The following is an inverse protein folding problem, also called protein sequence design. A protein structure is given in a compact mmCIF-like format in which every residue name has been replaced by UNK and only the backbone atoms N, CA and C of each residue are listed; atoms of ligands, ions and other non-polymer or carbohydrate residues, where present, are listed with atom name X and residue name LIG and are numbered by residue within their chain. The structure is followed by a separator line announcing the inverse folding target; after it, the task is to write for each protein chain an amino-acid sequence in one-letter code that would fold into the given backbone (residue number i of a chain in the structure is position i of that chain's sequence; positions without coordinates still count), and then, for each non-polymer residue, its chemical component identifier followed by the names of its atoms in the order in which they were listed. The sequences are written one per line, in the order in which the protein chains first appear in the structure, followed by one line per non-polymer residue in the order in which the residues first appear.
data_IF_326241507617
#
_entry.id   IF_326241507617
#
_cell.length_a   1.000
_cell.length_b   1.000
_cell.length_c   1.000
_cell.angle_alpha   90.00
_cell.angle_beta   90.00
_cell.angle_gamma   90.00
#
_symmetry.space_group_name_H-M   'P 1'
#
loop_
_entity.id
_entity.type
_entity.pdbx_description
1 polymer ?
#
# COMPACT_ATOMS: atom_id res chain seq x y z
N UNK A 1 -60.28 -82.53 67.91
CA UNK A 1 -60.00 -83.14 67.33
C UNK A 1 -58.33 -82.70 66.33
N UNK A 2 -57.26 -82.46 67.11
CA UNK A 2 -55.96 -83.22 67.22
C UNK A 2 -55.13 -82.84 65.75
N UNK A 3 -53.96 -82.76 66.27
CA UNK A 3 -52.55 -82.77 66.80
C UNK A 3 -51.83 -81.76 66.62
N UNK A 4 -51.09 -80.86 67.74
CA UNK A 4 -49.87 -80.42 67.93
C UNK A 4 -48.74 -81.65 66.92
N UNK A 5 -47.65 -80.65 65.93
CA UNK A 5 -46.07 -81.18 65.87
C UNK A 5 -45.45 -80.09 65.58
N UNK A 6 -44.47 -79.96 66.69
CA UNK A 6 -43.12 -79.23 67.27
C UNK A 6 -42.15 -79.39 66.28
N UNK A 7 -41.03 -78.38 66.40
CA UNK A 7 -39.55 -77.97 65.76
C UNK A 7 -39.01 -78.44 64.55
N UNK A 8 -38.61 -77.48 64.05
CA UNK A 8 -36.98 -77.45 63.94
C UNK A 8 -36.59 -76.00 63.43
N UNK A 9 -35.70 -75.26 64.50
CA UNK A 9 -34.93 -74.69 64.29
C UNK A 9 -32.88 -75.11 63.66
N UNK A 10 -33.03 -74.38 62.62
CA UNK A 10 -32.05 -74.90 61.85
C UNK A 10 -31.05 -73.61 62.04
N UNK A 11 -30.57 -72.90 62.23
CA UNK A 11 -29.49 -71.79 62.35
C UNK A 11 -28.37 -71.96 60.90
N UNK A 12 -28.70 -71.17 60.18
CA UNK A 12 -27.73 -70.88 58.88
C UNK A 12 -27.54 -69.77 59.21
N UNK A 13 -25.88 -69.62 58.90
CA UNK A 13 -24.66 -69.06 59.37
C UNK A 13 -24.52 -67.99 58.15
N UNK A 14 -25.18 -66.39 58.64
CA UNK A 14 -24.26 -65.64 58.25
C UNK A 14 -23.15 -65.52 56.27
N UNK A 15 -24.09 -64.75 55.51
CA UNK A 15 -23.02 -64.16 54.80
C UNK A 15 -23.65 -62.75 54.35
N UNK A 16 -22.83 -61.24 54.84
CA UNK A 16 -23.46 -60.18 54.59
C UNK A 16 -23.08 -60.30 52.98
N UNK A 17 -24.04 -59.63 51.53
CA UNK A 17 -23.86 -59.40 50.86
C UNK A 17 -24.05 -57.75 50.91
N UNK A 18 -23.50 -56.87 50.39
CA UNK A 18 -23.87 -55.51 50.23
C UNK A 18 -23.99 -55.26 48.19
N UNK A 19 -25.64 -54.59 48.58
CA UNK A 19 -25.98 -54.52 47.53
C UNK A 19 -25.39 -53.17 46.94
N UNK A 20 -24.59 -53.27 45.76
CA UNK A 20 -23.92 -51.87 45.26
C UNK A 20 -25.31 -51.20 44.52
N UNK A 21 -25.14 -49.83 45.14
CA UNK A 21 -25.89 -48.96 44.16
C UNK A 21 -25.12 -47.94 43.51
N UNK A 22 -24.92 -48.36 41.65
CA UNK A 22 -24.47 -48.17 40.98
C UNK A 22 -25.11 -46.60 40.64
N UNK A 23 -24.30 -45.94 41.02
CA UNK A 23 -24.72 -44.28 40.68
C UNK A 23 -23.91 -44.26 38.92
N UNK A 24 -24.64 -44.56 37.90
CA UNK A 24 -24.58 -44.55 36.56
C UNK A 24 -24.00 -43.04 36.27
N UNK A 25 -22.77 -43.01 36.00
CA UNK A 25 -22.31 -41.41 35.10
C UNK A 25 -22.75 -41.13 34.26
N UNK A 26 -23.99 -40.45 33.78
CA UNK A 26 -24.22 -39.84 32.30
C UNK A 26 -22.97 -39.28 32.10
N UNK A 27 -22.18 -39.42 31.18
CA UNK A 27 -21.53 -38.56 30.08
C UNK A 27 -22.51 -37.82 29.41
N UNK A 28 -22.81 -36.84 29.64
CA UNK A 28 -23.07 -35.80 28.79
C UNK A 28 -22.26 -35.01 27.50
N UNK A 29 -21.83 -36.14 26.88
CA UNK A 29 -20.69 -35.32 25.42
C UNK A 29 -21.48 -34.21 24.61
N UNK A 30 -21.05 -32.77 25.13
CA UNK A 30 -21.94 -32.48 23.81
C UNK A 30 -20.97 -32.31 22.93
N UNK A 31 -21.97 -32.54 21.73
CA UNK A 31 -21.01 -32.49 20.76
C UNK A 31 -20.97 -31.18 19.87
N UNK A 32 -20.07 -30.94 18.81
CA UNK A 32 -20.36 -29.77 18.07
C UNK A 32 -21.97 -29.87 17.11
N UNK A 33 -22.76 -28.65 17.45
CA UNK A 33 -24.24 -29.22 16.74
C UNK A 33 -23.91 -28.88 15.36
N UNK A 34 -23.26 -28.55 14.55
CA UNK A 34 -22.69 -28.06 13.14
C UNK A 34 -21.28 -27.51 13.03
N UNK A 35 -20.95 -27.66 11.43
CA UNK A 35 -19.77 -27.05 10.56
C UNK A 35 -21.10 -25.56 9.93
N UNK A 36 -20.89 -24.69 9.91
CA UNK A 36 -21.36 -23.83 8.90
C UNK A 36 -20.55 -23.21 8.03
N UNK A 37 -20.15 -23.27 6.41
CA UNK A 37 -19.38 -22.89 5.62
C UNK A 37 -19.62 -20.99 4.90
N UNK A 38 -18.94 -20.15 5.71
CA UNK A 38 -19.59 -19.13 4.91
C UNK A 38 -18.37 -18.99 4.02
N UNK A 39 -18.46 -18.41 2.78
CA UNK A 39 -17.56 -17.98 1.46
C UNK A 39 -17.96 -15.91 1.83
N UNK A 40 -17.08 -15.62 0.84
CA UNK A 40 -16.90 -13.76 0.74
C UNK A 40 -15.97 -13.78 -0.85
N UNK A 41 -16.95 -13.33 -1.83
CA UNK A 41 -16.09 -13.22 -3.12
C UNK A 41 -15.20 -11.90 -2.76
N UNK A 42 -14.31 -11.58 -3.41
CA UNK A 42 -13.64 -10.84 -3.62
C UNK A 42 -13.38 -10.12 -5.03
N UNK A 43 -13.63 -9.17 -5.51
CA UNK A 43 -13.29 -8.92 -6.81
C UNK A 43 -12.41 -7.63 -7.22
N UNK A 44 -11.48 -7.74 -7.76
CA UNK A 44 -10.18 -6.96 -8.05
C UNK A 44 -10.85 -5.64 -8.79
N UNK A 45 -9.88 -4.64 -8.22
CA UNK A 45 -9.80 -3.23 -8.70
C UNK A 45 -8.69 -3.20 -9.74
N UNK A 46 -8.27 -1.42 -10.06
CA UNK A 46 -7.22 -1.13 -11.26
C UNK A 46 -6.22 -0.91 -10.30
N UNK A 47 -5.06 -0.52 -10.81
CA UNK A 47 -3.76 -0.07 -10.53
C UNK A 47 -4.28 1.28 -11.68
N UNK A 48 -3.49 2.43 -10.37
CA UNK A 48 -4.02 3.79 -11.62
C UNK A 48 -3.28 4.81 -10.58
N UNK A 49 -2.85 5.64 -11.22
CA UNK A 49 -2.16 7.06 -10.34
C UNK A 49 -2.98 8.52 -11.13
N UNK A 50 -3.59 8.72 -10.03
CA UNK A 50 -3.86 10.25 -9.85
C UNK A 50 -2.67 11.36 -9.34
N UNK A 51 -2.50 12.45 -10.27
CA UNK A 51 -1.13 13.90 -10.38
C UNK A 51 -2.24 14.66 -10.00
N UNK A 52 -1.85 15.81 -9.38
CA UNK A 52 -1.81 17.31 -9.32
C UNK A 52 -0.75 18.02 -10.22
N UNK A 53 -1.07 18.73 -10.50
CA UNK A 53 -0.68 20.31 -11.50
C UNK A 53 0.63 20.33 -11.00
N UNK A 54 2.15 20.50 -11.24
CA UNK A 54 3.12 20.52 -10.66
C UNK A 54 3.37 22.47 -11.24
N UNK A 55 3.04 23.39 -10.06
CA UNK A 55 3.16 24.89 -9.87
C UNK A 55 4.12 25.40 -9.18
N UNK A 56 5.36 25.48 -10.03
CA UNK A 56 6.42 26.22 -9.94
C UNK A 56 5.84 27.66 -8.87
N UNK A 57 7.25 28.25 -7.79
CA UNK A 57 6.64 29.56 -7.24
C UNK A 57 7.57 30.56 -8.59
N UNK A 58 6.60 31.34 -8.63
CA UNK A 58 7.69 32.74 -9.66
C UNK A 58 8.86 33.06 -9.21
N UNK A 59 9.36 33.20 -9.43
CA UNK A 59 10.97 34.04 -9.57
C UNK A 59 11.23 35.21 -10.00
N UNK A 60 12.33 36.00 -9.56
CA UNK A 60 12.63 37.30 -9.95
C UNK A 60 13.74 37.08 -10.71
N UNK A 61 14.04 37.11 -11.90
CA UNK A 61 16.16 37.74 -12.24
C UNK A 61 16.44 38.91 -11.95
N UNK A 62 17.98 38.28 -10.96
CA UNK A 62 18.29 39.74 -10.63
C UNK A 62 20.09 39.55 -11.28
N UNK A 63 20.19 38.70 -12.44
CA UNK A 63 21.26 38.61 -13.10
C UNK A 63 22.01 37.24 -12.55
N UNK A 64 21.55 36.48 -11.64
CA UNK A 64 22.22 35.68 -10.94
C UNK A 64 21.34 33.98 -11.42
N UNK A 65 21.62 33.27 -11.10
CA UNK A 65 20.97 31.77 -11.64
C UNK A 65 19.69 31.53 -10.16
N UNK A 66 18.43 31.43 -11.07
CA UNK A 66 17.18 31.09 -10.05
C UNK A 66 16.93 29.85 -10.00
N UNK A 67 16.27 29.09 -9.08
CA UNK A 67 16.02 27.94 -8.51
C UNK A 67 14.57 28.08 -8.23
N UNK A 68 13.16 27.41 -8.26
CA UNK A 68 12.15 27.53 -8.49
C UNK A 68 11.81 26.07 -7.89
N UNK A 69 10.98 25.79 -6.99
CA UNK A 69 10.26 24.77 -6.62
C UNK A 69 8.89 24.50 -6.40
N UNK A 70 8.39 23.03 -6.22
CA UNK A 70 7.13 22.57 -6.68
C UNK A 70 6.94 21.60 -5.59
N UNK A 71 5.57 21.65 -5.06
CA UNK A 71 5.35 20.16 -4.15
C UNK A 71 3.90 19.48 -4.26
N UNK A 72 3.78 18.92 -5.50
CA UNK A 72 2.13 18.27 -5.87
C UNK A 72 1.63 17.63 -5.44
N UNK A 73 0.66 17.13 -4.56
CA UNK A 73 0.52 15.56 -4.02
C UNK A 73 -0.66 15.13 -4.83
N UNK A 74 0.07 13.36 -5.22
CA UNK A 74 0.04 12.54 -5.97
C UNK A 74 -0.54 11.32 -5.29
N UNK A 75 -1.33 10.80 -5.70
CA UNK A 75 -1.76 9.24 -5.47
C UNK A 75 -1.57 8.04 -6.18
N UNK A 76 -1.12 7.11 -5.48
CA UNK A 76 -0.89 5.73 -6.32
C UNK A 76 -1.88 4.97 -5.81
N UNK A 77 -2.71 3.86 -6.65
CA UNK A 77 -3.71 2.98 -6.21
C UNK A 77 -3.16 1.44 -6.47
N UNK A 78 -3.47 0.67 -6.18
CA UNK A 78 -3.16 -0.74 -6.63
C UNK A 78 -4.37 -1.38 -5.45
N UNK A 79 -5.33 -1.41 -6.41
CA UNK A 79 -6.31 -2.67 -6.12
C UNK A 79 -6.70 -3.96 -6.74
N UNK A 80 -5.72 -4.38 -7.26
CA UNK A 80 -5.82 -5.51 -8.20
C UNK A 80 -5.68 -6.94 -7.36
N UNK A 81 -4.95 -6.24 -6.16
CA UNK A 81 -5.40 -7.82 -5.04
C UNK A 81 -4.32 -9.57 -5.91
N UNK A 82 -3.86 -8.86 -6.84
CA UNK A 82 -2.62 -9.83 -7.11
C UNK A 82 -1.58 -9.97 -7.26
N UNK A 83 -0.75 -9.00 -6.45
CA UNK A 83 0.34 -9.23 -5.53
C UNK A 83 1.58 -8.38 -6.80
N UNK A 84 1.27 -8.34 -7.47
CA UNK A 84 2.54 -8.64 -8.85
C UNK A 84 3.42 -6.96 -8.65
N UNK A 85 3.16 -6.21 -7.63
CA UNK A 85 4.03 -5.39 -7.78
C UNK A 85 3.66 -4.37 -8.88
N UNK A 86 4.61 -3.03 -9.02
CA UNK A 86 4.17 -1.95 -9.82
C UNK A 86 4.90 -0.99 -9.26
N UNK A 87 5.69 0.27 -10.78
CA UNK A 87 6.21 1.39 -10.72
C UNK A 87 5.54 2.54 -10.94
N UNK A 88 5.99 3.35 -10.67
CA UNK A 88 5.50 4.87 -11.18
C UNK A 88 7.25 5.21 -11.85
N UNK A 89 7.00 5.74 -13.11
CA UNK A 89 8.23 6.97 -13.84
C UNK A 89 7.56 8.21 -14.49
N UNK A 90 8.51 8.77 -14.67
CA UNK A 90 8.54 10.37 -14.96
C UNK A 90 9.46 10.91 -16.15
N UNK A 91 9.03 11.33 -16.97
CA UNK A 91 9.88 12.17 -18.06
C UNK A 91 9.01 13.10 -18.29
N UNK A 92 9.81 14.42 -18.69
CA UNK A 92 9.64 15.51 -18.94
C UNK A 92 9.73 16.30 -20.55
N UNK A 93 8.82 17.24 -20.71
CA UNK A 93 9.35 18.29 -21.91
C UNK A 93 10.38 18.85 -21.47
N UNK A 94 10.95 19.93 -22.13
CA UNK A 94 11.81 21.23 -22.16
C UNK A 94 10.76 22.39 -21.52
N UNK A 95 10.49 23.27 -21.06
CA UNK A 95 9.81 24.43 -20.59
C UNK A 95 9.82 25.21 -21.80
N UNK A 96 8.50 25.72 -22.58
CA UNK A 96 8.72 27.04 -23.31
C UNK A 96 7.80 28.12 -23.25
N UNK A 97 8.20 29.21 -23.47
CA UNK A 97 7.35 30.63 -23.19
C UNK A 97 7.90 31.67 -23.94
N UNK A 98 7.22 33.37 -24.17
CA UNK A 98 7.44 33.73 -24.77
C UNK A 98 7.31 33.85 -26.37
N UNK A 99 7.41 35.59 -26.67
CA UNK A 99 7.29 35.73 -28.37
C UNK A 99 8.54 36.38 -28.18
N UNK A 100 9.57 35.94 -29.22
CA UNK A 100 9.47 35.12 -29.86
C UNK A 100 9.57 33.73 -28.61
N UNK A 101 9.57 32.33 -29.04
CA UNK A 101 9.71 31.19 -28.16
C UNK A 101 11.19 31.41 -27.78
N UNK A 102 10.79 31.18 -25.97
CA UNK A 102 12.25 30.69 -25.30
C UNK A 102 12.16 29.38 -24.76
N UNK A 103 12.84 28.96 -24.32
CA UNK A 103 13.19 27.38 -24.08
C UNK A 103 14.24 27.01 -23.10
N UNK A 104 13.71 27.05 -21.68
CA UNK A 104 14.04 25.79 -20.67
C UNK A 104 14.95 24.68 -21.26
N UNK A 105 15.59 24.33 -21.48
CA UNK A 105 16.58 23.28 -21.83
C UNK A 105 16.75 22.39 -20.80
N UNK A 106 15.77 21.54 -20.03
CA UNK A 106 16.12 20.85 -19.05
C UNK A 106 17.17 19.63 -19.32
N UNK A 107 17.74 18.96 -20.33
CA UNK A 107 18.97 18.11 -20.52
C UNK A 107 20.18 19.23 -20.17
N UNK A 108 20.46 20.50 -20.31
CA UNK A 108 21.23 21.09 -20.11
C UNK A 108 21.73 21.13 -18.49
N UNK A 109 22.81 21.36 -18.09
CA UNK A 109 23.71 21.39 -16.70
C UNK A 109 23.08 22.43 -16.01
N UNK A 110 22.58 23.57 -16.20
CA UNK A 110 22.16 24.59 -15.51
C UNK A 110 21.15 24.91 -15.79
N UNK A 111 19.80 24.54 -16.26
CA UNK A 111 18.16 24.38 -16.67
C UNK A 111 17.67 23.11 -16.15
N UNK A 112 18.49 22.32 -15.17
CA UNK A 112 18.28 21.15 -15.01
C UNK A 112 16.48 20.79 -14.09
N UNK A 113 15.55 20.46 -14.68
CA UNK A 113 14.28 20.04 -13.58
C UNK A 113 14.94 18.14 -12.79
N UNK A 114 14.95 18.77 -12.08
CA UNK A 114 15.06 17.70 -10.78
C UNK A 114 13.78 17.24 -10.03
N UNK A 115 13.43 15.65 -9.51
CA UNK A 115 12.54 15.30 -8.28
C UNK A 115 13.04 14.97 -7.57
N UNK A 116 12.74 15.09 -6.01
CA UNK A 116 13.03 14.19 -4.85
C UNK A 116 11.82 13.27 -4.59
N UNK A 117 11.44 12.24 -4.14
CA UNK A 117 10.79 11.81 -3.40
C UNK A 117 11.44 10.94 -2.24
N UNK A 118 11.10 11.67 -0.85
CA UNK A 118 11.92 11.06 0.29
C UNK A 118 10.97 10.17 0.98
N UNK A 119 11.32 9.12 1.57
CA UNK A 119 10.44 7.96 2.27
C UNK A 119 9.61 8.93 3.20
N UNK A 120 9.94 9.90 4.10
CA UNK A 120 8.89 10.73 4.79
C UNK A 120 7.60 11.31 3.95
N UNK A 121 7.60 11.43 2.55
CA UNK A 121 6.96 11.98 1.31
C UNK A 121 5.70 11.04 0.91
N UNK A 122 6.18 9.98 1.73
CA UNK A 122 5.43 8.02 0.97
C UNK A 122 4.40 8.20 2.29
N UNK A 123 2.52 8.51 2.01
CA UNK A 123 1.77 8.23 3.37
C UNK A 123 1.19 6.52 2.81
N UNK A 124 1.40 5.91 3.66
CA UNK A 124 0.01 4.75 3.26
C UNK A 124 -1.19 5.16 4.09
N UNK A 125 -2.03 5.50 2.66
CA UNK A 125 -3.84 5.78 3.23
C UNK A 125 -4.42 4.78 3.45
N UNK A 126 -4.19 3.15 2.65
CA UNK A 126 -4.90 2.00 2.85
C UNK A 126 -3.83 1.08 2.05
N UNK A 127 -3.88 -0.10 2.77
CA UNK A 127 -2.91 -1.16 2.44
C UNK A 127 -2.10 -1.57 2.87
N UNK A 128 -1.16 -2.67 2.20
CA UNK A 128 0.15 -3.03 3.26
C UNK A 128 1.65 -2.23 3.00
N UNK A 129 2.32 -3.08 2.69
CA UNK A 129 3.79 -2.14 2.86
C UNK A 129 3.89 -1.02 2.01
N UNK A 130 4.68 0.44 2.31
CA UNK A 130 4.67 1.42 1.64
C UNK A 130 5.70 1.09 0.80
N UNK A 131 5.11 1.31 -0.96
CA UNK A 131 6.14 1.64 -1.86
C UNK A 131 7.77 1.82 -1.44
N UNK A 132 8.75 1.76 -2.46
CA UNK A 132 10.07 2.27 -2.16
C UNK A 132 10.49 3.10 -3.08
N UNK A 133 11.12 4.43 -2.31
CA UNK A 133 11.46 5.90 -3.33
C UNK A 133 12.48 5.42 -4.03
N UNK A 134 12.83 5.39 -5.50
CA UNK A 134 13.87 5.26 -6.34
C UNK A 134 14.87 6.66 -6.73
N UNK A 135 14.42 7.48 -5.68
CA UNK A 135 14.73 9.30 -5.92
C UNK A 135 14.55 9.79 -4.56
N UNK A 136 15.53 8.81 -4.07
CA UNK A 136 15.61 9.65 -2.57
C UNK A 136 16.40 10.78 -2.26
N UNK A 137 17.07 11.61 -3.23
CA UNK A 137 17.92 12.80 -3.32
C UNK A 137 17.30 13.18 -4.73
N UNK A 138 17.42 14.65 -5.10
CA UNK A 138 17.17 15.33 -6.08
C UNK A 138 18.01 14.92 -7.41
N UNK A 139 17.24 14.26 -8.47
CA UNK A 139 17.43 13.48 -9.25
C UNK A 139 17.00 14.33 -10.49
N UNK A 140 17.89 14.42 -11.63
CA UNK A 140 17.41 15.08 -13.15
C UNK A 140 16.05 14.07 -13.90
N UNK A 141 15.21 14.82 -14.12
CA UNK A 141 14.31 14.35 -15.08
C UNK A 141 14.30 13.93 -16.41
N UNK A 142 14.51 13.30 -16.84
CA UNK A 142 14.91 12.74 -18.21
C UNK A 142 14.38 13.68 -19.40
N UNK A 143 14.63 14.26 -20.58
CA UNK A 143 13.68 14.74 -21.73
C UNK A 143 13.57 13.18 -22.38
N UNK A 144 11.93 14.46 -22.94
CA UNK A 144 11.25 13.34 -23.35
C UNK A 144 11.62 13.07 -24.74
N UNK A 145 12.02 11.52 -24.67
CA UNK A 145 12.73 11.15 -26.06
C UNK A 145 13.77 9.98 -25.43
N UNK A 146 14.37 10.29 -24.22
CA UNK A 146 14.95 9.13 -23.29
C UNK A 146 14.08 8.60 -22.45
N UNK A 147 15.21 7.68 -22.02
CA UNK A 147 14.60 6.29 -20.92
C UNK A 147 13.92 7.02 -19.65
N UNK A 148 12.46 7.18 -19.65
CA UNK A 148 12.02 7.48 -18.30
C UNK A 148 12.45 6.95 -16.95
N UNK A 149 12.47 8.09 -16.06
CA UNK A 149 13.11 7.92 -14.27
C UNK A 149 12.46 6.95 -14.05
N UNK A 150 12.12 6.30 -12.77
CA UNK A 150 11.56 5.30 -11.96
C UNK A 150 12.18 6.24 -10.75
N UNK A 151 10.60 6.28 -9.90
CA UNK A 151 10.73 7.23 -8.54
C UNK A 151 10.19 6.52 -7.79
N UNK A 152 9.69 5.49 -8.02
CA UNK A 152 8.71 4.52 -6.94
C UNK A 152 8.98 3.60 -6.95
N UNK A 153 8.69 2.72 -6.19
CA UNK A 153 8.41 1.02 -6.73
C UNK A 153 7.95 0.06 -5.93
N UNK A 154 6.84 -0.89 -6.10
CA UNK A 154 6.44 -1.55 -5.07
C UNK A 154 6.70 -3.22 -5.24
N UNK A 155 7.69 -3.79 -4.71
CA UNK A 155 8.27 -5.03 -4.95
C UNK A 155 6.73 -6.34 -5.28
N UNK A 156 7.34 -7.31 -5.20
CA UNK A 156 5.85 -8.37 -5.82
C UNK A 156 5.37 -8.75 -4.20
N UNK A 157 3.94 -8.85 -3.67
CA UNK A 157 3.45 -9.22 -2.51
C UNK A 157 3.75 -7.45 -1.52
N UNK A 158 3.77 -6.62 -2.30
CA UNK A 158 3.91 -5.32 -1.51
C UNK A 158 3.47 -4.10 -2.33
N UNK A 159 3.06 -3.00 -1.84
CA UNK A 159 2.34 -2.07 -2.42
C UNK A 159 0.72 -1.81 -2.94
N UNK A 160 0.15 -3.19 -2.27
CA UNK A 160 -1.57 -3.48 -2.51
C UNK A 160 -2.40 -2.41 -1.46
N UNK A 161 -3.16 -1.33 -2.35
CA UNK A 161 -3.45 -0.53 -1.45
C UNK A 161 -3.71 1.51 -2.27
N UNK A 162 -3.68 2.27 -1.29
CA UNK A 162 -3.72 3.32 -1.40
C UNK A 162 -2.88 4.42 -0.75
N UNK A 163 -1.41 5.23 -1.82
CA UNK A 163 -0.43 5.81 -1.09
C UNK A 163 -0.61 7.36 -1.44
N UNK A 164 -0.09 7.87 -0.48
CA UNK A 164 -0.11 9.36 -0.92
C UNK A 164 1.41 9.58 -1.26
N UNK A 165 1.44 10.25 -2.31
CA UNK A 165 3.15 10.90 -2.73
C UNK A 165 3.08 12.56 -3.00
N UNK A 166 4.00 13.11 -2.00
CA UNK A 166 4.25 14.31 -2.24
C UNK A 166 6.14 14.75 -2.66
N UNK A 167 6.03 14.32 -4.09
CA UNK A 167 7.76 14.62 -4.62
C UNK A 167 7.53 16.16 -4.47
N UNK A 168 8.91 16.34 -4.40
CA UNK A 168 9.36 17.81 -4.56
C UNK A 168 10.20 17.85 -5.65
N UNK A 169 9.50 19.16 -6.89
CA UNK A 169 10.52 19.27 -7.85
C UNK A 169 10.94 20.51 -7.95
N UNK A 170 12.29 20.48 -8.57
CA UNK A 170 12.70 21.45 -8.47
C UNK A 170 13.67 21.92 -9.89
N UNK A 171 13.30 23.27 -10.54
CA UNK A 171 14.11 24.01 -11.93
C UNK A 171 15.15 24.83 -11.62
N UNK A 172 15.96 24.68 -12.14
CA UNK A 172 16.96 26.22 -12.73
C UNK A 172 16.68 26.77 -13.37
N UNK A 173 16.77 27.72 -13.51
CA UNK A 173 15.84 29.03 -14.46
C UNK A 173 17.54 30.14 -14.51
N UNK A 174 18.32 29.75 -15.59
CA UNK A 174 19.59 30.80 -15.73
C UNK A 174 19.44 32.32 -16.03
N UNK A 175 20.07 33.12 -15.45
CA UNK A 175 20.14 34.28 -15.52
C UNK A 175 19.51 35.27 -16.40
N UNK A 176 19.88 34.64 -17.56
CA UNK A 176 19.89 34.85 -19.23
C UNK A 176 18.59 35.06 -19.40
N UNK A 177 17.59 33.88 -18.70
CA UNK A 177 16.30 33.49 -19.27
C UNK A 177 15.37 34.90 -19.28
N UNK A 178 14.30 35.03 -20.09
CA UNK A 178 13.27 35.89 -20.30
C UNK A 178 12.31 35.96 -19.23
N UNK A 179 11.37 37.02 -18.53
CA UNK A 179 10.87 37.45 -17.82
C UNK A 179 9.51 37.03 -18.28
N UNK A 180 8.88 35.69 -18.38
CA UNK A 180 7.93 35.52 -19.51
C UNK A 180 7.53 33.88 -18.33
N UNK A 181 6.02 33.75 -18.94
CA UNK A 181 5.55 32.09 -18.50
C UNK A 181 6.44 31.00 -19.07
N UNK A 182 6.79 30.22 -18.20
CA UNK A 182 7.65 28.96 -19.00
C UNK A 182 6.70 27.98 -18.94
N UNK A 183 6.53 26.81 -19.87
CA UNK A 183 5.30 25.98 -19.75
C UNK A 183 5.79 24.13 -20.38
N UNK A 184 5.86 23.10 -19.66
CA UNK A 184 6.07 22.15 -20.00
C UNK A 184 5.27 21.31 -19.77
N UNK A 185 5.32 19.86 -19.74
CA UNK A 185 4.93 18.74 -19.70
C UNK A 185 5.22 17.73 -19.25
N UNK A 186 5.41 17.38 -17.73
CA UNK A 186 5.55 16.19 -17.06
C UNK A 186 4.81 14.96 -17.13
N UNK A 187 5.19 14.03 -17.60
CA UNK A 187 4.10 12.62 -18.01
C UNK A 187 4.63 11.45 -16.78
N UNK A 188 3.27 11.30 -15.93
CA UNK A 188 3.60 9.98 -15.32
C UNK A 188 2.79 9.08 -15.53
N UNK A 189 3.93 7.74 -15.57
CA UNK A 189 3.45 6.60 -15.48
C UNK A 189 3.13 5.57 -14.71
N UNK A 190 2.54 4.66 -14.67
CA UNK A 190 2.23 3.63 -13.80
C UNK A 190 2.39 2.23 -14.43
N UNK A 191 2.96 1.15 -13.92
CA UNK A 191 2.95 0.34 -14.82
C UNK A 191 3.01 -0.88 -13.70
N UNK A 192 2.15 -1.86 -14.21
CA UNK A 192 2.16 -3.19 -13.49
C UNK A 192 3.78 -4.01 -13.49
N UNK A 193 4.34 -4.73 -12.37
CA UNK A 193 5.92 -4.90 -12.27
C UNK A 193 6.87 -4.04 -11.60
N UNK A 194 7.58 -4.38 -11.08
CA UNK A 194 8.68 -3.67 -9.81
C UNK A 194 9.63 -2.15 -10.98
#
# INVERSE_FOLDING_TARGET
MNIYRTTDFRRVKRRLLPFLMVIGLVAFTAGPIGAESATVTVNAGSLSATTAAIGFTAVTLDGTDQTSTATPTWTATDARGSGLGWNVTVISTDLTGGTPTRTIDISEADQNLTVQLTSGNITVTAGNSAPTTSVGSATNVPFTGGSALKILSAAVDEGMGTYSLVPTFTIEVPAEEYAVAYTGTVTVTIASTP
#
